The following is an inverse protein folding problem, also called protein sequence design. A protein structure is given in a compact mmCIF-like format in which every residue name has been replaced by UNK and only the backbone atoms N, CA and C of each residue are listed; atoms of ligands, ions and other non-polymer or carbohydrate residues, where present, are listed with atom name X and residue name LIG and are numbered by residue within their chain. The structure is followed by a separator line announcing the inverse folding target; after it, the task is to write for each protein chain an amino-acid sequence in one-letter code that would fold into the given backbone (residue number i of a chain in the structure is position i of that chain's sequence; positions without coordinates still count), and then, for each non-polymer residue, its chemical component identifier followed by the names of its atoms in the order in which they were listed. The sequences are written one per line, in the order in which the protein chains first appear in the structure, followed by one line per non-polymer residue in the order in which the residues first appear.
data_IF_308429182310
#
_entry.id   IF_308429182310
#
_cell.length_a   1.000
_cell.length_b   1.000
_cell.length_c   1.000
_cell.angle_alpha   90.00
_cell.angle_beta   90.00
_cell.angle_gamma   90.00
#
_symmetry.space_group_name_H-M   'P 1'
#
loop_
_entity.id
_entity.type
_entity.pdbx_description
1 polymer ?
#
# COMPACT_ATOMS: atom_id res chain seq x y z
N UNK A 1 10.24 -8.03 11.32
CA UNK A 1 9.00 -7.44 10.59
C UNK A 1 8.02 -6.83 11.96
N UNK A 2 7.38 -5.68 11.91
CA UNK A 2 6.58 -5.33 13.16
C UNK A 2 5.36 -6.22 13.01
N UNK A 3 4.95 -6.47 13.76
CA UNK A 3 3.43 -7.28 13.78
C UNK A 3 2.41 -6.47 13.61
N UNK A 4 1.99 -6.28 12.07
CA UNK A 4 1.21 -6.13 11.51
C UNK A 4 -0.74 -6.25 12.38
N UNK A 5 -1.29 -5.95 12.94
CA UNK A 5 -2.78 -5.94 13.15
C UNK A 5 -3.69 -6.63 12.57
N UNK A 6 -3.44 -6.49 11.50
CA UNK A 6 -4.99 -6.99 10.58
C UNK A 6 -4.62 -8.37 9.51
N UNK A 7 -3.43 -8.35 9.36
CA UNK A 7 -2.98 -8.88 8.26
C UNK A 7 -1.94 -10.23 8.97
N UNK A 8 -1.16 -11.07 8.88
CA UNK A 8 -0.22 -11.91 8.78
C UNK A 8 0.95 -11.55 7.00
N UNK A 9 1.88 -11.10 7.56
CA UNK A 9 3.22 -11.47 6.78
C UNK A 9 3.79 -12.33 6.34
N UNK A 10 4.39 -13.49 5.27
CA UNK A 10 4.66 -14.43 5.32
C UNK A 10 5.67 -14.18 3.83
N UNK A 11 7.39 -14.13 4.61
CA UNK A 11 8.51 -13.81 3.67
C UNK A 11 8.71 -15.29 2.98
N UNK A 12 8.77 -15.28 1.27
CA UNK A 12 9.48 -16.45 0.78
C UNK A 12 10.07 -16.59 -0.30
N UNK A 13 11.62 -16.39 -0.51
CA UNK A 13 12.34 -16.11 -1.21
C UNK A 13 12.14 -14.46 -1.83
N UNK A 14 11.70 -14.05 -2.93
CA UNK A 14 11.92 -12.67 -3.59
C UNK A 14 10.29 -11.89 -3.36
N UNK A 15 9.35 -12.72 -2.35
CA UNK A 15 7.88 -12.63 -2.16
C UNK A 15 7.45 -12.30 -0.77
N UNK A 16 6.60 -11.28 -0.55
CA UNK A 16 5.69 -11.43 0.67
C UNK A 16 4.33 -11.07 0.41
N UNK A 17 3.67 -12.35 1.45
CA UNK A 17 2.68 -12.53 0.39
C UNK A 17 1.27 -12.40 2.18
N UNK A 18 0.81 -11.58 1.93
CA UNK A 18 -0.19 -10.67 2.60
C UNK A 18 -1.57 -11.69 3.01
N UNK A 19 -2.30 -11.86 4.02
CA UNK A 19 -3.25 -12.31 4.28
C UNK A 19 -3.52 -12.25 5.75
N UNK A 20 -5.37 -12.24 5.45
CA UNK A 20 -6.04 -11.22 6.94
C UNK A 20 -5.38 -12.66 7.93
N UNK A 21 -5.84 -12.04 9.45
CA UNK A 21 -5.58 -12.03 10.74
C UNK A 21 -7.22 -12.68 10.74
N UNK A 22 -7.17 -14.10 11.64
CA UNK A 22 -8.65 -14.91 11.89
C UNK A 22 -9.65 -13.88 12.48
N UNK A 23 -8.80 -13.29 13.70
CA UNK A 23 -9.24 -12.35 14.63
C UNK A 23 -10.08 -11.37 14.07
N UNK A 24 -9.36 -10.57 13.05
CA UNK A 24 -9.68 -9.49 11.95
C UNK A 24 -10.15 -9.86 10.97
N UNK A 25 -10.80 -10.65 10.53
CA UNK A 25 -10.65 -10.99 8.95
C UNK A 25 -11.49 -9.96 7.94
N UNK A 26 -12.27 -9.36 8.64
CA UNK A 26 -12.81 -8.51 7.93
C UNK A 26 -11.76 -7.11 7.53
N UNK A 27 -11.83 -6.52 8.31
CA UNK A 27 -10.46 -5.52 8.09
C UNK A 27 -9.05 -5.44 7.14
N UNK A 28 -8.71 -7.10 7.71
CA UNK A 28 -7.65 -7.84 6.97
C UNK A 28 -8.07 -8.05 5.04
N UNK A 29 -9.15 -8.50 5.03
CA UNK A 29 -10.05 -8.48 3.41
C UNK A 29 -9.60 -7.16 3.19
N UNK A 30 -9.91 -5.95 3.75
CA UNK A 30 -10.86 -4.48 3.11
C UNK A 30 -9.09 -4.09 3.22
N UNK A 31 -8.19 -4.27 3.85
CA UNK A 31 -6.79 -3.53 3.79
C UNK A 31 -6.67 -4.31 2.29
N UNK A 32 -6.07 -5.63 2.33
CA UNK A 32 -5.96 -6.49 0.81
C UNK A 32 -6.79 -5.91 -0.02
N UNK A 33 -7.76 -5.58 -0.31
CA UNK A 33 -8.97 -5.06 -1.36
C UNK A 33 -8.48 -3.75 -1.70
N UNK A 34 -8.03 -2.53 -0.87
CA UNK A 34 -7.74 -1.27 -1.08
C UNK A 34 -6.12 -1.32 -1.81
N UNK A 35 -5.55 -1.95 -0.91
CA UNK A 35 -4.27 -2.68 -1.55
C UNK A 35 -4.29 -2.58 -3.22
N UNK A 36 -4.96 -3.43 -3.55
CA UNK A 36 -5.45 -3.86 -4.89
C UNK A 36 -6.03 -2.57 -5.37
N UNK A 37 -7.00 -2.20 -5.12
CA UNK A 37 -7.55 -1.32 -5.45
C UNK A 37 -6.68 -0.01 -5.94
N UNK A 38 -5.92 0.31 -5.26
CA UNK A 38 -5.06 1.50 -5.16
C UNK A 38 -3.91 0.99 -6.25
N UNK A 39 -2.99 -0.37 -6.39
CA UNK A 39 -2.44 -1.11 -7.47
C UNK A 39 -2.94 -0.55 -9.13
N UNK A 40 -3.59 -1.12 -9.14
CA UNK A 40 -4.66 -1.54 -10.08
C UNK A 40 -5.24 0.30 -10.52
N UNK A 41 -5.95 0.96 -10.11
CA UNK A 41 -6.66 1.84 -10.53
C UNK A 41 -6.41 2.84 -10.05
N UNK A 42 -5.78 3.65 -8.77
CA UNK A 42 -4.93 4.80 -8.46
C UNK A 42 -3.82 4.90 -9.01
N UNK A 43 -2.57 4.27 -8.83
CA UNK A 43 -1.22 3.94 -8.85
C UNK A 43 -1.34 5.07 -10.90
N UNK A 44 -1.74 4.05 -11.62
CA UNK A 44 -1.91 4.86 -12.31
C UNK A 44 -1.72 6.21 -13.39
N UNK A 45 -3.25 6.63 -12.20
CA UNK A 45 -3.61 7.74 -12.81
C UNK A 45 -3.31 9.02 -12.04
N UNK A 46 -2.62 8.71 -11.00
CA UNK A 46 -1.62 9.93 -9.87
C UNK A 46 -0.55 9.25 -10.33
N UNK A 47 0.37 8.31 -10.85
CA UNK A 47 1.90 7.53 -11.20
C UNK A 47 2.33 7.43 -9.68
N UNK A 48 1.73 6.76 -8.91
CA UNK A 48 2.75 6.62 -7.38
C UNK A 48 3.69 5.51 -8.04
N UNK A 49 4.93 5.81 -8.20
CA UNK A 49 6.07 4.93 -8.68
C UNK A 49 6.35 3.95 -7.55
N UNK A 50 6.10 5.23 -6.04
CA UNK A 50 6.72 4.83 -4.94
C UNK A 50 6.15 3.56 -4.16
N UNK A 51 5.05 3.53 -4.52
CA UNK A 51 4.53 1.77 -4.14
C UNK A 51 4.97 0.51 -4.02
N UNK A 52 5.05 -0.22 -3.00
CA UNK A 52 6.34 -1.74 -3.22
C UNK A 52 4.99 -2.41 -4.20
N UNK A 53 5.53 -3.27 -5.38
CA UNK A 53 4.73 -3.43 -6.52
C UNK A 53 4.40 -4.93 -5.88
N UNK A 54 2.52 -4.99 -6.31
CA UNK A 54 1.81 -5.62 -6.14
C UNK A 54 1.76 -6.86 -7.32
N UNK A 55 2.57 -8.37 -7.16
CA UNK A 55 2.74 -9.04 -8.20
C UNK A 55 1.31 -10.04 -8.55
N UNK A 56 0.44 -10.17 -7.68
CA UNK A 56 -0.76 -10.62 -7.41
C UNK A 56 -1.61 -10.13 -6.63
N UNK A 57 -2.88 -10.65 -6.74
CA UNK A 57 -3.96 -10.15 -6.00
C UNK A 57 -5.29 -10.39 -5.87
N UNK A 58 -6.25 -11.39 -5.19
CA UNK A 58 -7.42 -11.61 -5.28
C UNK A 58 -8.37 -10.20 -5.00
N UNK A 59 -9.26 -10.50 -5.87
CA UNK A 59 -10.55 -9.42 -5.72
C UNK A 59 -11.06 -9.51 -4.31
N UNK A 60 -11.65 -10.52 -3.46
CA UNK A 60 -11.97 -10.88 -2.18
C UNK A 60 -10.90 -10.58 -1.57
N UNK A 61 -9.84 -9.96 -1.18
CA UNK A 61 -9.05 -9.80 -0.43
C UNK A 61 -8.32 -10.94 0.35
N UNK A 62 -8.31 -12.04 0.04
CA UNK A 62 -7.96 -13.17 0.41
C UNK A 62 -6.32 -13.23 0.66
N UNK A 63 -5.80 -12.76 -0.56
CA UNK A 63 -4.16 -12.67 -0.73
C UNK A 63 -3.90 -11.82 -1.35
N UNK A 64 -2.43 -11.09 -1.15
CA UNK A 64 -1.81 -10.28 -1.62
C UNK A 64 -0.66 -10.31 -1.93
N UNK A 65 0.13 -10.83 -2.93
CA UNK A 65 1.54 -11.00 -3.00
C UNK A 65 2.45 -10.11 -3.84
N UNK A 66 3.02 -9.14 -2.61
CA UNK A 66 4.30 -8.26 -3.18
C UNK A 66 5.75 -8.42 -3.88
N UNK A 67 6.18 -7.49 -4.05
CA UNK A 67 7.80 -7.88 -4.51
C UNK A 67 8.23 -7.63 -2.99
N UNK A 68 9.20 -8.38 -2.54
CA UNK A 68 9.58 -8.60 -0.93
C UNK A 68 10.75 -7.23 -1.32
N UNK A 69 10.79 -6.22 -0.43
CA UNK A 69 11.66 -5.12 -0.13
C UNK A 69 12.69 -5.84 0.89
N UNK A 70 13.99 -5.36 0.90
CA UNK A 70 14.97 -4.93 1.93
C UNK A 70 14.14 -4.09 3.34
N UNK A 71 14.02 -4.17 4.25
CA UNK A 71 13.34 -3.48 5.61
C UNK A 71 14.51 -4.44 7.28
N UNK A 72 14.22 -2.47 7.45
CA UNK A 72 13.80 -0.99 7.49
C UNK A 72 14.93 -0.28 6.71
N UNK A 73 14.97 0.54 5.81
CA UNK A 73 15.26 1.29 5.68
C UNK A 73 16.22 2.73 6.72
N UNK A 74 16.35 3.54 6.22
CA UNK A 74 16.96 4.87 7.69
C UNK A 74 15.32 5.87 7.48
N UNK A 75 15.39 6.95 8.34
CA UNK A 75 14.30 7.77 8.49
C UNK A 75 14.85 8.76 7.11
N UNK A 76 15.77 9.02 7.00
CA UNK A 76 16.59 10.32 6.06
C UNK A 76 16.23 9.38 4.28
N UNK A 77 16.45 7.75 4.46
CA UNK A 77 15.51 7.41 2.91
C UNK A 77 14.14 7.30 3.00
N UNK A 78 13.48 7.12 4.10
CA UNK A 78 12.27 7.22 3.66
C UNK A 78 11.86 8.55 3.76
N UNK A 79 12.28 9.64 3.98
CA UNK A 79 11.83 11.23 3.77
C UNK A 79 12.17 11.20 2.41
N UNK A 80 13.41 10.97 1.94
CA UNK A 80 13.87 11.10 0.67
C UNK A 80 13.24 10.98 -0.62
N UNK A 81 12.23 9.33 -0.40
CA UNK A 81 11.47 8.86 -1.28
C UNK A 81 10.24 9.43 -1.20
N UNK A 82 9.94 10.07 -0.22
CA UNK A 82 8.34 10.98 -0.57
C UNK A 82 8.65 11.73 -1.63
N UNK A 83 9.22 11.29 -2.94
CA UNK A 83 8.71 12.41 -4.24
C UNK A 83 7.35 12.46 -4.99
N UNK A 84 6.62 13.68 -4.09
CA UNK A 84 5.70 14.62 -4.34
C UNK A 84 4.53 15.23 -3.89
N UNK A 85 3.85 15.91 -4.15
CA UNK A 85 2.33 16.89 -3.21
C UNK A 85 1.34 16.23 -4.00
N UNK A 86 1.82 15.41 -4.50
CA UNK A 86 0.45 14.03 -4.56
C UNK A 86 -0.49 13.70 -3.77
N UNK A 87 -1.30 13.50 -3.30
CA UNK A 87 -2.05 12.66 -2.30
C UNK A 87 -2.09 11.57 -2.12
N UNK A 88 -1.37 11.78 -0.94
CA UNK A 88 -0.24 10.51 -0.43
C UNK A 88 -0.61 10.29 0.56
N UNK A 89 -2.15 9.47 1.04
CA UNK A 89 -3.24 8.66 1.75
C UNK A 89 -2.37 7.69 2.81
N UNK A 90 -1.36 7.41 2.42
CA UNK A 90 -0.66 6.41 3.07
C UNK A 90 0.98 6.83 3.81
N UNK A 91 0.89 8.39 4.22
CA UNK A 91 2.43 9.15 4.92
C UNK A 91 2.18 8.32 6.51
N UNK A 92 1.74 7.57 6.60
CA UNK A 92 2.62 7.40 8.49
C UNK A 92 4.27 7.28 7.93
N UNK A 93 4.84 8.26 8.50
CA UNK A 93 6.11 8.30 7.98
C UNK A 93 7.55 7.33 9.20
N UNK A 94 6.91 6.58 9.41
CA UNK A 94 7.56 5.12 10.20
C UNK A 94 8.23 4.36 9.16
N UNK A 95 9.70 4.56 9.65
CA UNK A 95 10.48 3.43 8.47
C UNK A 95 10.20 2.55 8.57
N UNK A 96 9.56 1.53 9.11
CA UNK A 96 9.08 0.39 9.11
C UNK A 96 7.91 -0.18 8.15
N UNK A 97 7.41 1.54 7.61
CA UNK A 97 6.40 0.88 6.86
C UNK A 97 7.02 1.24 5.33
N UNK A 98 8.51 1.43 4.94
CA UNK A 98 9.29 1.57 3.82
C UNK A 98 10.21 0.49 3.72
N UNK A 99 11.03 0.28 2.52
CA UNK A 99 11.49 -0.92 1.95
C UNK A 99 12.49 -0.31 0.72
N UNK A 100 13.67 -1.75 0.91
CA UNK A 100 13.87 -0.80 -0.62
C UNK A 100 14.00 -2.26 -1.31
N UNK A 101 13.95 -1.99 -2.74
CA UNK A 101 13.77 -3.21 -4.24
C UNK A 101 15.18 -2.41 -5.02
N UNK A 102 15.80 -3.52 -5.03
CA UNK A 102 17.08 -2.76 -6.09
C UNK A 102 17.72 -1.31 -5.28
N UNK A 103 17.86 0.11 -6.02
CA UNK A 103 18.13 1.04 -5.61
C UNK A 103 17.11 2.04 -5.08
N UNK A 104 15.81 1.42 -5.06
CA UNK A 104 14.33 2.31 -4.99
C UNK A 104 13.86 1.44 -3.55
N UNK A 105 13.50 2.73 -2.76
CA UNK A 105 12.88 2.91 -1.52
C UNK A 105 11.08 3.26 -1.75
N UNK A 106 10.45 2.06 -1.29
CA UNK A 106 8.86 1.98 -1.50
C UNK A 106 7.86 1.74 -0.41
N UNK A 107 6.78 2.04 -0.47
CA UNK A 107 5.74 2.12 0.70
C UNK A 107 5.51 0.70 0.69
N UNK A 108 5.61 0.14 2.06
CA UNK A 108 5.27 -1.39 1.79
C UNK A 108 3.67 -1.77 2.06
N UNK A 109 3.26 -0.82 2.94
CA UNK A 109 1.75 -1.14 3.80
C UNK A 109 1.09 0.21 3.11
N UNK A 110 0.12 0.09 1.89
CA UNK A 110 -0.87 0.92 1.85
C UNK A 110 -2.62 0.36 2.19
N UNK A 111 -2.87 -0.47 3.33
CA UNK A 111 -4.03 -0.87 3.34
C UNK A 111 -5.01 0.05 3.82
N UNK A 112 -5.94 0.07 4.04
CA UNK A 112 -6.86 0.32 4.83
C UNK A 112 -7.90 -0.21 5.24
N UNK A 113 -7.96 -0.36 6.57
CA UNK A 113 -8.67 -1.16 7.40
C UNK A 113 -10.27 -0.67 7.90
N UNK A 114 -10.75 0.19 7.90
CA UNK A 114 -11.84 0.67 7.62
C UNK A 114 -12.78 1.14 6.75
N UNK A 115 -13.94 0.86 7.01
CA UNK A 115 -14.84 1.09 5.94
C UNK A 115 -15.15 2.87 5.68
N UNK A 116 -15.39 3.34 6.57
CA UNK A 116 -15.42 4.89 6.91
C UNK A 116 -13.93 5.79 5.83
N UNK A 117 -12.97 5.41 6.13
CA UNK A 117 -11.90 5.48 5.54
C UNK A 117 -11.44 4.87 4.25
N UNK A 118 -11.90 3.63 3.69
CA UNK A 118 -11.92 3.49 2.55
C UNK A 118 -12.75 4.52 1.30
N UNK A 119 -14.55 4.97 2.30
CA UNK A 119 -15.15 5.14 1.61
C UNK A 119 -15.00 6.99 1.53
N UNK A 120 -14.50 7.32 2.37
CA UNK A 120 -13.87 8.81 2.55
C UNK A 120 -12.80 9.12 1.61
N UNK A 121 -11.72 7.82 1.25
CA UNK A 121 -10.32 8.16 0.55
C UNK A 121 -10.77 7.88 -0.87
N UNK A 122 -12.07 6.95 -1.46
CA UNK A 122 -12.15 6.50 -2.51
C UNK A 122 -12.64 8.25 -3.26
N UNK A 123 -13.84 8.76 -2.49
CA UNK A 123 -14.67 10.19 -2.81
C UNK A 123 -13.29 10.89 -2.97
N UNK A 124 -12.38 11.27 -2.25
CA UNK A 124 -11.26 12.01 -2.45
C UNK A 124 -10.63 12.14 -3.59
N UNK A 125 -9.53 10.65 -3.89
CA UNK A 125 -9.35 10.58 -4.89
C UNK A 125 -9.82 10.62 -6.76
N UNK A 126 -11.64 10.47 -6.25
CA UNK A 126 -12.18 10.83 -7.07
C UNK A 126 -12.62 11.93 -7.71
N UNK A 127 -12.46 12.97 -6.67
CA UNK A 127 -12.81 14.37 -7.08
C UNK A 127 -11.26 14.93 -7.64
N UNK A 128 -10.30 14.19 -6.73
CA UNK A 128 -8.90 15.04 -7.26
C UNK A 128 -9.09 14.41 -8.64
N UNK A 129 -8.98 13.07 -9.05
CA UNK A 129 -8.66 12.08 -10.45
C UNK A 129 -9.97 13.31 -11.67
N UNK A 130 -10.92 13.44 -11.22
CA UNK A 130 -11.50 14.51 -12.13
C UNK A 130 -10.80 15.80 -12.78
N UNK A 131 -10.28 16.58 -11.31
CA UNK A 131 -9.61 17.60 -11.41
C UNK A 131 -8.56 17.29 -12.26
N UNK A 132 -8.19 16.36 -12.65
CA UNK A 132 -6.62 16.32 -12.80
C UNK A 132 -7.33 15.69 -14.98
N UNK A 133 -7.97 14.96 -15.14
CA UNK A 133 -8.63 14.70 -16.44
C UNK A 133 -9.96 15.53 -16.94
N UNK A 134 -9.91 16.94 -16.17
CA UNK A 134 -10.76 18.03 -17.09
C UNK A 134 -10.29 19.11 -17.52
N UNK A 135 -9.20 18.76 -18.42
CA UNK A 135 -8.53 19.78 -19.18
C UNK A 135 -7.88 19.78 -20.72
#
# INVERSE_FOLDING_TARGET
MPKGAFRRVILIGSWAIKFPRFKNIANGLRCNRWEREVWIRWRPIFGWDGLCPILAADPLGLIVIMARAKQPVSAEEADASIQDDRPAIWRELKPQDYGRIGDKVVVLDYGIPFLDMVTHERRYLLEVAKQLGGG
#
